data_IF_967280387516
#
_entry.id   IF_967280387516
#
_cell.length_a   1.000
_cell.length_b   1.000
_cell.length_c   1.000
_cell.angle_alpha   90.00
_cell.angle_beta   90.00
_cell.angle_gamma   90.00
#
_symmetry.space_group_name_H-M   'P 1'
#
loop_
_entity.id
_entity.type
_entity.pdbx_description
1 polymer ?
#
# COMPACT_ATOMS: atom_id res chain seq x y z
N UNK A 1 -1.41 15.70 4.06
CA UNK A 1 -2.02 15.24 3.19
C UNK A 1 -3.37 15.05 3.18
N UNK A 2 -4.32 15.69 2.64
CA UNK A 2 -5.43 15.88 2.92
C UNK A 2 -5.81 14.10 3.11
N UNK A 3 -7.45 14.34 3.96
CA UNK A 3 -7.67 12.97 4.32
C UNK A 3 -8.25 11.87 3.23
N UNK A 4 -8.76 12.58 2.36
CA UNK A 4 -9.28 12.14 1.07
C UNK A 4 -7.99 11.43 0.05
N UNK A 5 -7.09 12.27 0.27
CA UNK A 5 -6.02 11.97 -0.35
C UNK A 5 -5.10 10.93 -0.03
N UNK A 6 -5.00 10.77 1.65
CA UNK A 6 -4.56 9.33 2.29
C UNK A 6 -5.63 8.43 1.50
N UNK A 7 -6.92 8.46 1.80
CA UNK A 7 -7.60 7.15 1.22
C UNK A 7 -7.50 6.41 0.20
N UNK A 8 -7.12 7.54 -0.53
CA UNK A 8 -6.73 7.37 -2.29
C UNK A 8 -5.26 6.50 -2.20
N UNK A 9 -4.30 7.22 -1.25
CA UNK A 9 -3.05 6.80 -1.39
C UNK A 9 -3.20 5.46 -0.80
N UNK A 10 -3.80 4.81 0.29
CA UNK A 10 -4.13 3.45 0.76
C UNK A 10 -5.15 2.93 -0.56
N UNK A 11 -5.49 3.31 -1.46
CA UNK A 11 -6.16 2.65 -2.73
C UNK A 11 -5.17 2.01 -3.40
N UNK A 12 -4.24 2.93 -3.88
CA UNK A 12 -3.10 2.98 -4.83
C UNK A 12 -2.13 1.72 -4.09
N UNK A 13 -1.87 2.11 -2.90
CA UNK A 13 -0.86 1.00 -2.32
C UNK A 13 -1.54 -0.60 -2.42
N UNK A 14 -2.81 -1.28 -2.06
CA UNK A 14 -3.00 -2.24 -2.41
C UNK A 14 -3.41 -2.83 -3.67
N UNK A 15 -4.51 -1.81 -4.30
CA UNK A 15 -5.13 -1.87 -5.18
C UNK A 15 -4.04 -2.33 -6.60
N UNK A 16 -3.04 -1.58 -6.81
CA UNK A 16 -2.36 -1.62 -7.80
C UNK A 16 -1.90 -3.18 -7.43
N UNK A 17 -1.55 -4.25 -6.47
CA UNK A 17 -1.19 -5.56 -6.55
C UNK A 17 -2.79 -6.08 -6.84
N UNK A 18 -3.94 -5.78 -6.93
CA UNK A 18 -5.11 -6.44 -7.16
C UNK A 18 -5.80 -6.48 -8.63
N UNK A 19 -5.07 -4.96 -9.85
CA UNK A 19 -4.91 -4.51 -11.08
C UNK A 19 -6.58 -3.36 -10.93
N UNK A 20 -5.91 -2.76 -10.00
CA UNK A 20 -7.32 -1.79 -9.93
C UNK A 20 -6.59 -0.11 -10.45
N UNK A 21 -5.36 -0.27 -10.05
CA UNK A 21 -4.50 0.69 -10.69
C UNK A 21 -3.29 -0.11 -11.27
N UNK A 22 -2.57 0.33 -12.27
CA UNK A 22 -1.01 0.04 -13.26
C UNK A 22 0.45 0.70 -12.53
N UNK A 23 0.82 -0.04 -11.78
CA UNK A 23 1.75 0.45 -11.45
C UNK A 23 3.05 -0.22 -11.33
N UNK A 24 4.31 0.50 -12.45
CA UNK A 24 5.14 -0.29 -12.96
C UNK A 24 6.28 -0.98 -11.63
N UNK A 25 6.95 -1.08 -12.04
CA UNK A 25 7.77 -1.77 -11.05
C UNK A 25 9.21 -0.98 -10.73
N UNK A 26 9.42 -0.37 -9.38
CA UNK A 26 10.28 0.49 -8.93
C UNK A 26 11.43 -0.87 -8.24
N UNK A 27 11.56 -2.20 -8.01
CA UNK A 27 12.07 -2.84 -7.11
C UNK A 27 13.22 -3.17 -8.24
N UNK A 28 14.52 -3.50 -6.94
CA UNK A 28 15.06 -4.09 -7.30
C UNK A 28 16.53 -4.92 -6.73
N UNK A 29 17.60 -5.92 -6.76
CA UNK A 29 18.07 -6.67 -6.11
C UNK A 29 18.01 -6.99 -4.26
N UNK A 30 18.62 -5.37 -3.94
CA UNK A 30 18.49 -4.54 -2.60
C UNK A 30 16.77 -5.03 -2.15
N UNK A 31 16.38 -3.74 -2.30
CA UNK A 31 14.58 -3.70 -2.28
C UNK A 31 13.96 -5.34 -2.01
N UNK A 32 14.12 -5.93 -2.93
CA UNK A 32 13.41 -7.40 -2.58
C UNK A 32 14.18 -8.12 -1.57
N UNK A 33 14.99 -8.00 -1.19
CA UNK A 33 16.06 -8.75 -0.45
C UNK A 33 15.76 -8.17 0.95
N UNK A 34 17.22 -7.15 1.30
CA UNK A 34 17.22 -6.51 2.61
C UNK A 34 16.24 -5.70 2.74
N UNK A 35 15.88 -4.40 2.36
CA UNK A 35 14.74 -3.74 2.38
C UNK A 35 13.27 -4.58 2.44
N UNK A 36 13.06 -5.77 2.29
CA UNK A 36 11.52 -6.38 2.48
C UNK A 36 11.79 -7.14 3.62
N UNK A 37 12.76 -7.59 3.72
CA UNK A 37 13.05 -8.42 5.08
C UNK A 37 13.16 -7.45 6.55
N UNK A 38 13.25 -5.94 6.24
CA UNK A 38 14.20 -5.45 7.13
C UNK A 38 12.33 -4.26 7.67
N UNK A 39 12.02 -4.14 6.50
CA UNK A 39 10.33 -3.13 6.93
C UNK A 39 9.36 -4.11 6.94
N UNK A 40 9.31 -5.32 5.72
CA UNK A 40 8.13 -6.21 6.12
C UNK A 40 8.08 -7.13 7.25
N UNK A 41 9.40 -8.06 7.29
CA UNK A 41 9.60 -9.17 7.94
C UNK A 41 10.15 -8.21 9.25
N UNK A 42 10.93 -8.12 10.03
CA UNK A 42 11.61 -7.20 11.26
C UNK A 42 11.04 -6.47 11.64
N UNK A 43 10.53 -4.99 11.29
CA UNK A 43 9.87 -3.84 12.12
C UNK A 43 8.70 -4.51 12.12
N UNK A 44 8.04 -3.86 13.43
CA UNK A 44 6.70 -4.35 14.05
C UNK A 44 5.19 -3.46 13.17
N UNK A 45 6.29 -1.91 12.66
CA UNK A 45 5.24 -0.96 12.27
C UNK A 45 5.95 -0.39 11.56
N UNK A 46 5.08 0.80 10.50
CA UNK A 46 5.60 1.33 9.76
C UNK A 46 6.76 2.42 10.30
N UNK A 47 8.20 2.44 9.80
CA UNK A 47 8.99 3.12 9.50
C UNK A 47 8.75 4.45 8.98
N UNK A 48 9.07 5.75 9.78
CA UNK A 48 8.96 6.63 9.44
C UNK A 48 10.00 7.67 8.00
N UNK A 49 9.40 8.08 7.19
CA UNK A 49 10.19 8.76 5.99
C UNK A 49 10.55 7.54 5.00
N UNK A 50 9.79 6.61 4.61
CA UNK A 50 9.94 5.92 3.72
C UNK A 50 9.70 6.49 2.86
N UNK A 51 10.83 6.10 1.46
CA UNK A 51 10.87 6.67 0.38
C UNK A 51 9.12 5.46 -0.44
N UNK A 52 8.01 6.33 -1.06
CA UNK A 52 6.94 6.00 -1.46
C UNK A 52 7.73 5.62 -2.98
N UNK A 53 7.16 4.52 -3.49
CA UNK A 53 6.79 4.50 -5.05
C UNK A 53 6.80 5.93 -6.08
N UNK A 54 7.69 6.19 -6.93
CA UNK A 54 7.17 7.31 -7.47
C UNK A 54 5.66 7.68 -8.19
N UNK A 55 5.35 6.79 -8.67
CA UNK A 55 3.32 6.36 -8.81
C UNK A 55 2.53 7.05 -7.70
N UNK A 56 3.22 6.42 -6.32
CA UNK A 56 2.16 7.02 -5.29
C UNK A 56 1.76 8.09 -4.67
N UNK A 57 2.80 8.95 -5.64
CA UNK A 57 3.08 10.74 -5.00
C UNK A 57 1.53 11.51 -5.91
N UNK A 58 0.88 11.64 -5.20
CA UNK A 58 -0.66 12.22 -5.72
C UNK A 58 -0.10 13.91 -5.88
N UNK A 59 -0.40 14.56 -6.59
CA UNK A 59 -0.42 15.72 -7.16
C UNK A 59 -1.17 16.61 -5.91
N UNK A 60 -0.89 17.68 -5.23
CA UNK A 60 -1.40 18.67 -4.56
C UNK A 60 -2.78 19.20 -4.37
N UNK A 61 -2.89 19.40 -5.79
CA UNK A 61 -4.05 20.12 -6.42
C UNK A 61 -4.86 18.56 -7.10
N UNK A 62 -5.04 17.40 -6.84
CA UNK A 62 -5.98 16.41 -7.02
C UNK A 62 -6.41 16.71 -5.75
N UNK A 63 -7.85 16.34 -6.15
CA UNK A 63 -9.25 16.05 -5.28
C UNK A 63 -10.14 14.48 -5.12
N UNK A 64 -10.25 14.54 -4.14
CA UNK A 64 -11.22 13.14 -4.47
C UNK A 64 -12.22 13.54 -3.53
N UNK A 65 -13.64 12.63 -3.72
CA UNK A 65 -14.39 12.54 -2.43
C UNK A 65 -14.31 11.31 -1.36
N UNK A 66 -14.82 12.10 0.22
CA UNK A 66 -14.38 10.74 1.13
C UNK A 66 -14.97 9.51 0.79
N UNK A 67 -16.34 9.92 0.84
CA UNK A 67 -17.58 8.34 0.87
C UNK A 67 -17.14 7.15 -0.60
N UNK A 68 -16.62 8.03 -1.66
CA UNK A 68 -15.88 6.95 -2.68
C UNK A 68 -14.63 6.35 -2.47
N UNK A 69 -13.27 7.14 -2.07
CA UNK A 69 -12.13 6.44 -1.83
C UNK A 69 -12.53 5.31 -0.46
N UNK A 70 -13.08 5.68 0.34
CA UNK A 70 -13.76 4.75 1.43
C UNK A 70 -13.86 3.47 0.86
N UNK A 71 -15.35 3.73 -0.03
CA UNK A 71 -15.78 2.72 -0.43
C UNK A 71 -15.04 1.58 -1.12
N UNK A 72 -13.87 2.38 -1.93
CA UNK A 72 -13.08 1.82 -2.46
C UNK A 72 -11.85 0.95 -1.82
N UNK A 73 -11.87 1.56 -0.71
CA UNK A 73 -10.52 0.71 0.28
C UNK A 73 -11.45 -0.17 0.63
N UNK A 74 -12.79 -0.50 1.45
CA UNK A 74 -13.27 -1.30 1.35
C UNK A 74 -13.52 -2.43 0.50
N UNK A 75 -14.01 -2.16 -0.55
CA UNK A 75 -13.64 -2.93 -1.63
C UNK A 75 -12.55 -3.42 -2.16
N UNK A 76 -11.38 -3.16 -2.05
CA UNK A 76 -10.09 -3.69 -2.50
C UNK A 76 -9.56 -4.11 -1.23
N UNK A 77 -10.10 -4.15 0.31
CA UNK A 77 -10.09 -5.07 1.17
C UNK A 77 -10.56 -6.33 1.15
N UNK A 78 -11.65 -6.28 0.57
CA UNK A 78 -12.96 -7.32 0.64
C UNK A 78 -12.11 -8.57 -1.16
N UNK A 79 -11.90 -7.68 -1.91
CA UNK A 79 -11.52 -8.62 -2.77
C UNK A 79 -9.70 -9.18 -2.68
N UNK A 80 -9.09 -8.34 -1.76
CA UNK A 80 -7.77 -9.02 -0.98
C UNK A 80 -7.93 -10.03 -0.14
N UNK A 81 -9.10 -9.72 0.55
CA UNK A 81 -9.53 -11.18 1.32
C UNK A 81 -9.49 -12.20 0.38
N UNK A 82 -10.28 -12.46 -0.42
CA UNK A 82 -10.89 -13.55 -1.10
C UNK A 82 -10.14 -14.22 -2.09
N UNK A 83 -9.36 -12.79 -2.65
CA UNK A 83 -7.73 -13.48 -4.14
C UNK A 83 -7.05 -14.14 -3.17
N UNK A 84 -6.47 -15.17 -3.74
CA UNK A 84 -4.90 -15.98 -3.59
C UNK A 84 -4.26 -14.81 -3.79
N UNK A 85 -3.24 -14.99 -2.99
CA UNK A 85 -2.22 -13.70 -3.44
C UNK A 85 -1.13 -14.58 -4.66
N UNK A 86 -0.99 -15.27 -5.03
CA UNK A 86 -0.17 -16.11 -6.35
C UNK A 86 -0.97 -15.35 -7.82
N UNK A 87 -2.47 -14.72 -7.01
CA UNK A 87 -2.92 -14.32 -8.56
C UNK A 87 -2.11 -12.53 -8.48
N UNK A 88 -1.86 -12.56 -7.26
CA UNK A 88 -1.56 -10.71 -7.29
C UNK A 88 -0.64 -10.23 -8.05
N UNK A 89 -0.40 -9.10 -8.35
CA UNK A 89 1.00 -8.27 -8.93
C UNK A 89 1.92 -7.96 -7.97
N UNK A 90 3.23 -8.00 -8.09
CA UNK A 90 4.30 -7.85 -7.39
C UNK A 90 3.98 -6.41 -6.86
N UNK A 91 4.62 -6.02 -5.86
CA UNK A 91 4.70 -4.55 -5.17
C UNK A 91 5.80 -3.95 -5.53
N UNK A 92 5.53 -2.71 -5.98
CA UNK A 92 6.32 -1.42 -6.84
C UNK A 92 7.98 -1.70 -6.10
N UNK A 93 8.05 -1.95 -5.03
CA UNK A 93 9.56 -2.07 -4.40
C UNK A 93 10.01 -3.18 -3.77
N UNK A 94 9.54 -4.11 -3.50
CA UNK A 94 9.63 -5.28 -2.79
C UNK A 94 8.87 -6.32 -3.99
N UNK A 95 8.76 -6.02 -4.86
CA UNK A 95 8.48 -7.68 -5.95
C UNK A 95 7.16 -8.26 -5.01
N UNK A 96 7.50 -10.04 -5.59
CA UNK A 96 6.17 -10.65 -5.10
C UNK A 96 6.30 -11.05 -3.18
N UNK A 97 5.32 -10.78 -3.19
CA UNK A 97 5.08 -11.24 -1.18
C UNK A 97 4.60 -12.02 -0.91
N UNK A 98 4.54 -12.85 -0.20
CA UNK A 98 3.70 -13.99 0.58
C UNK A 98 2.21 -13.49 1.39
N UNK A 99 1.60 -14.31 1.06
CA UNK A 99 0.16 -13.67 1.92
C UNK A 99 0.36 -13.15 3.39
N UNK A 100 0.95 -13.20 4.36
CA UNK A 100 1.62 -13.10 5.68
C UNK A 100 2.53 -11.96 5.35
N UNK A 101 3.17 -11.67 4.62
CA UNK A 101 3.95 -10.37 4.27
C UNK A 101 2.51 -8.54 3.43
N UNK A 102 2.22 -9.83 2.54
CA UNK A 102 1.02 -8.11 2.22
C UNK A 102 0.10 -8.38 3.36
N UNK A 103 -0.26 -9.12 4.00
CA UNK A 103 -1.36 -9.10 5.25
C UNK A 103 -0.84 -7.84 6.70
N UNK A 104 0.66 -7.83 6.59
CA UNK A 104 1.04 -7.30 7.94
C UNK A 104 1.33 -5.87 7.10
N UNK A 105 2.19 -5.28 5.98
CA UNK A 105 2.29 -4.74 5.23
C UNK A 105 1.16 -3.74 4.64
N UNK A 106 0.15 -4.33 4.76
CA UNK A 106 -1.38 -3.65 4.35
C UNK A 106 -1.64 -3.10 5.84
N UNK A 107 -1.61 -4.08 7.00
CA UNK A 107 -2.19 -3.46 8.56
C UNK A 107 -1.27 -2.51 9.06
N UNK A 108 -0.15 -2.68 9.23
CA UNK A 108 1.10 -1.20 9.46
C UNK A 108 0.85 -0.23 8.98
N UNK A 109 0.68 -0.24 7.59
CA UNK A 109 0.59 0.83 6.69
C UNK A 109 -0.89 1.37 7.01
N UNK A 110 -2.06 0.80 6.90
CA UNK A 110 -3.55 1.04 7.39
C UNK A 110 -3.15 1.72 8.49
N UNK A 111 -2.48 1.22 10.07
CA UNK A 111 -2.69 1.55 11.17
C UNK A 111 -1.89 2.84 11.46
N UNK A 112 -0.71 3.05 10.48
CA UNK A 112 0.04 4.18 10.86
C UNK A 112 -0.63 5.67 10.19
N UNK A 113 -1.37 5.19 9.00
CA UNK A 113 -2.47 6.44 8.80
C UNK A 113 -3.68 6.90 9.60
N UNK A 114 -4.18 5.40 10.48
CA UNK A 114 -5.04 6.03 11.08
C UNK A 114 -4.94 6.64 12.56
N UNK A 115 -3.39 6.20 12.86
CA UNK A 115 -3.28 6.98 13.90
C UNK A 115 -2.73 8.58 13.79
N UNK A 116 -2.15 8.51 12.84
CA UNK A 116 -1.75 10.14 11.92
C UNK A 116 -2.77 10.57 12.14
N UNK A 117 -3.90 10.40 12.06
CA UNK A 117 -5.45 11.39 11.66
C UNK A 117 -5.90 11.41 13.09
N UNK A 118 -6.17 10.32 14.05
CA UNK A 118 -6.42 10.33 15.22
C UNK A 118 -5.85 10.93 16.51
N UNK A 119 -5.18 12.08 16.16
CA UNK A 119 -4.32 13.15 16.94
C UNK A 119 -4.81 14.26 16.70
#
# INVERSE_FOLDING_TARGET
MAATQMLHHLNLSLGGALGYFSLWDESYGLSRTIFKWLLVDFFPEQSRGLRMPLNFVIPHYEQFYFEQEQKLLLDILDKAWITPTEAWGPHPLFGRLTRRQWGKLVLIHIDYHLTQYSA
#
